data_IF_301473327957
#
_entry.id   IF_301473327957
#
_cell.length_a   1.000
_cell.length_b   1.000
_cell.length_c   1.000
_cell.angle_alpha   90.00
_cell.angle_beta   90.00
_cell.angle_gamma   90.00
#
_symmetry.space_group_name_H-M   'P 1'
#
loop_
_entity.id
_entity.type
_entity.pdbx_description
1 polymer ?
#
# COMPACT_ATOMS: atom_id res chain seq x y z
N UNK A 1 4.79 -15.11 19.66
CA UNK A 1 5.48 -14.68 18.56
C UNK A 1 5.30 -13.19 19.10
N UNK A 2 6.61 -11.94 18.88
CA UNK A 2 6.69 -11.21 18.50
C UNK A 2 5.70 -10.41 17.47
N UNK A 3 4.67 -10.06 17.35
CA UNK A 3 3.98 -8.95 16.26
C UNK A 3 4.99 -7.79 16.60
N UNK A 4 4.86 -7.14 15.01
CA UNK A 4 5.67 -6.05 15.23
C UNK A 4 4.97 -4.98 15.17
N UNK A 5 5.10 -4.10 15.36
CA UNK A 5 4.10 -2.70 15.10
C UNK A 5 4.26 -2.50 12.91
N UNK A 6 3.90 -2.32 12.47
CA UNK A 6 3.31 -1.88 11.36
C UNK A 6 2.79 -0.83 10.25
N UNK A 7 2.94 -0.13 9.24
CA UNK A 7 2.32 1.22 8.94
C UNK A 7 2.38 0.21 7.19
N UNK A 8 1.09 0.40 7.13
CA UNK A 8 0.63 -0.04 5.48
C UNK A 8 0.47 0.95 4.78
N UNK A 9 0.66 1.13 3.59
CA UNK A 9 -0.14 1.91 2.78
C UNK A 9 -0.98 0.85 1.46
N UNK A 10 -1.95 1.46 1.56
CA UNK A 10 -3.25 0.96 0.85
C UNK A 10 -3.19 1.14 -0.47
N UNK A 11 -3.06 0.66 -1.56
CA UNK A 11 -3.25 1.58 -2.88
C UNK A 11 -4.35 0.84 -3.88
N UNK A 12 -5.42 1.74 -4.02
CA UNK A 12 -6.26 1.12 -5.20
C UNK A 12 -5.86 1.67 -6.15
N UNK A 13 -5.33 0.88 -7.37
CA UNK A 13 -4.42 1.61 -8.37
C UNK A 13 -5.41 2.28 -9.82
N UNK A 14 -5.10 3.50 -9.98
CA UNK A 14 -5.73 4.31 -10.97
C UNK A 14 -6.00 2.91 -11.94
N UNK A 15 -7.17 3.04 -12.91
CA UNK A 15 -7.40 2.11 -14.01
C UNK A 15 -6.58 1.89 -15.15
N UNK A 16 -5.72 3.65 -15.76
CA UNK A 16 -5.33 3.43 -16.69
C UNK A 16 -3.76 2.91 -16.32
N UNK A 17 -3.17 2.16 -14.86
CA UNK A 17 -1.97 2.08 -14.58
C UNK A 17 -2.62 0.25 -14.09
N UNK A 18 -3.79 0.10 -14.59
CA UNK A 18 -4.28 -1.93 -14.65
C UNK A 18 -3.97 -2.31 -15.81
N UNK A 19 -3.35 -3.58 -16.24
CA UNK A 19 -3.62 -4.04 -16.96
C UNK A 19 -5.22 -4.66 -17.73
N UNK A 20 -5.79 -4.38 -19.33
CA UNK A 20 -7.10 -4.67 -19.31
C UNK A 20 -7.49 -6.26 -18.78
N UNK A 21 -8.69 -6.36 -17.92
CA UNK A 21 -9.21 -7.00 -17.76
C UNK A 21 -8.67 -7.80 -16.56
N UNK A 22 -7.48 -6.80 -15.41
CA UNK A 22 -7.23 -7.30 -14.15
C UNK A 22 -8.04 -6.28 -13.52
N UNK A 23 -8.91 -6.97 -11.87
CA UNK A 23 -9.61 -6.69 -11.30
C UNK A 23 -11.19 -5.90 -12.22
N UNK A 24 -11.85 -6.77 -13.31
CA UNK A 24 -12.86 -6.43 -13.79
C UNK A 24 -13.94 -5.98 -13.24
N UNK A 25 -14.00 -6.41 -11.83
CA UNK A 25 -15.41 -5.89 -10.54
C UNK A 25 -15.29 -5.00 -10.65
N UNK A 26 -14.31 -4.14 -9.96
CA UNK A 26 -14.61 -2.80 -9.55
C UNK A 26 -13.97 -2.02 -10.40
N UNK A 27 -13.74 -1.93 -11.60
CA UNK A 27 -12.90 -1.07 -12.80
C UNK A 27 -13.62 -0.99 -14.02
N UNK A 28 -15.19 -1.45 -13.89
CA UNK A 28 -15.94 -2.34 -15.19
C UNK A 28 -16.62 -0.50 -15.16
N UNK A 29 -16.55 0.00 -16.00
CA UNK A 29 -17.45 1.29 -16.02
C UNK A 29 -18.94 1.46 -16.54
N UNK A 30 -19.11 0.27 -17.41
CA UNK A 30 -20.47 -0.16 -17.40
C UNK A 30 -21.55 -0.18 -16.03
N UNK A 31 -20.55 -1.04 -14.72
CA UNK A 31 -21.43 -0.99 -13.50
C UNK A 31 -21.54 -0.40 -12.88
N UNK A 32 -20.53 1.25 -12.64
CA UNK A 32 -20.58 2.60 -12.60
C UNK A 32 -21.43 3.18 -12.57
N UNK A 33 -22.02 3.23 -14.19
CA UNK A 33 -22.89 3.90 -14.90
C UNK A 33 -24.22 3.16 -14.46
N UNK A 34 -24.45 1.97 -14.36
CA UNK A 34 -25.46 1.32 -14.29
C UNK A 34 -25.78 1.55 -12.74
N UNK A 35 -25.14 1.83 -11.64
CA UNK A 35 -24.75 2.28 -10.02
C UNK A 35 -25.76 3.02 -9.85
N UNK A 36 -24.44 3.84 -10.30
CA UNK A 36 -24.40 5.33 -9.37
C UNK A 36 -24.72 6.60 -10.87
N UNK A 37 -25.14 6.27 -12.00
CA UNK A 37 -25.46 7.43 -13.19
C UNK A 37 -24.51 8.36 -13.84
N UNK A 38 -23.19 8.08 -13.16
CA UNK A 38 -22.40 9.17 -13.27
C UNK A 38 -20.79 8.28 -12.94
N UNK A 39 -19.88 8.01 -14.06
CA UNK A 39 -18.37 7.84 -13.79
C UNK A 39 -17.72 8.19 -12.49
N UNK A 40 -17.62 6.81 -11.99
CA UNK A 40 -17.07 6.90 -10.34
C UNK A 40 -15.44 7.90 -10.60
N UNK A 41 -14.99 8.82 -10.11
CA UNK A 41 -13.80 9.28 -10.32
C UNK A 41 -12.57 8.72 -9.34
N UNK A 42 -12.70 7.65 -8.61
CA UNK A 42 -12.53 7.32 -8.05
C UNK A 42 -11.59 6.34 -8.84
N UNK A 43 -12.28 5.39 -9.69
CA UNK A 43 -11.93 4.40 -11.17
C UNK A 43 -10.54 5.04 -11.56
N UNK A 44 -10.65 6.68 -12.14
CA UNK A 44 -9.53 7.39 -12.68
C UNK A 44 -8.50 7.75 -11.92
N UNK A 45 -8.60 8.14 -10.59
CA UNK A 45 -7.62 9.32 -9.91
C UNK A 45 -7.65 8.17 -8.97
N UNK A 46 -7.21 6.72 -8.74
CA UNK A 46 -7.22 5.83 -8.04
C UNK A 46 -7.17 6.30 -6.13
N UNK A 47 -7.10 5.45 -5.16
CA UNK A 47 -7.35 5.76 -3.95
C UNK A 47 -6.08 5.39 -2.66
N UNK A 48 -5.52 6.09 -2.06
CA UNK A 48 -4.68 5.71 -0.98
C UNK A 48 -5.28 5.69 0.19
N UNK A 49 -4.72 5.01 0.93
CA UNK A 49 -5.35 4.83 2.89
C UNK A 49 -4.25 4.41 3.86
N UNK A 50 -4.15 5.02 5.18
CA UNK A 50 -3.07 4.16 5.67
C UNK A 50 -3.56 3.35 6.72
N UNK A 51 -3.25 2.34 7.13
CA UNK A 51 -2.99 0.97 8.12
C UNK A 51 -2.18 1.12 9.18
N UNK A 52 -2.16 1.23 10.46
CA UNK A 52 -1.62 0.89 11.47
C UNK A 52 -1.90 -0.27 12.53
N UNK A 53 -0.89 -1.13 12.74
CA UNK A 53 -0.96 -2.17 13.23
C UNK A 53 -0.08 -2.04 14.53
N UNK A 54 -1.13 -2.64 16.15
CA UNK A 54 -0.09 -1.59 17.05
C UNK A 54 0.79 -3.10 18.03
N UNK A 55 1.10 -4.20 16.90
CA UNK A 55 1.77 -4.78 17.59
C UNK A 55 1.12 -6.16 18.45
N UNK A 56 -0.30 -6.11 19.03
CA UNK A 56 -1.29 -6.94 19.68
C UNK A 56 -2.10 -7.84 18.22
N UNK A 57 -2.26 -6.98 16.81
CA UNK A 57 -2.12 -7.31 15.59
C UNK A 57 -3.88 -6.47 15.37
N UNK A 58 -4.27 -6.00 16.71
CA UNK A 58 -5.08 -4.84 15.73
C UNK A 58 -4.50 -3.66 14.99
N UNK A 59 -5.70 -3.62 13.93
CA UNK A 59 -4.89 -2.70 13.00
C UNK A 59 -6.05 -1.88 12.91
N UNK A 60 -5.99 -0.16 12.55
CA UNK A 60 -6.77 1.01 12.18
C UNK A 60 -6.47 1.17 11.06
N UNK A 61 -7.58 1.35 10.07
CA UNK A 61 -7.01 1.88 8.48
C UNK A 61 -7.95 3.49 8.65
N UNK A 62 -7.30 4.52 8.28
CA UNK A 62 -7.63 5.86 8.04
C UNK A 62 -7.52 6.61 6.59
N UNK A 63 -8.25 7.17 6.12
CA UNK A 63 -8.15 7.70 5.06
C UNK A 63 -9.07 9.04 4.89
N UNK A 64 -8.50 9.75 3.96
CA UNK A 64 -8.84 11.42 3.74
C UNK A 64 -9.62 11.27 2.56
N UNK A 65 -10.67 12.37 2.58
CA UNK A 65 -11.27 12.28 1.53
C UNK A 65 -12.27 14.18 1.71
N UNK A 66 -13.11 14.33 0.91
CA UNK A 66 -14.17 15.49 0.72
C UNK A 66 -15.39 15.05 0.31
N UNK A 67 -16.12 15.70 0.42
CA UNK A 67 -17.79 15.42 0.13
C UNK A 67 -18.05 16.80 -0.80
N UNK A 68 -18.77 16.27 -2.00
CA UNK A 68 -19.58 16.89 -3.13
C UNK A 68 -19.08 16.57 -4.21
N UNK A 69 -19.03 17.27 -5.36
CA UNK A 69 -19.12 17.29 -6.59
C UNK A 69 -17.40 17.10 -6.83
N UNK A 70 -17.20 16.24 -7.97
CA UNK A 70 -15.47 16.69 -8.17
C UNK A 70 -15.14 17.81 -8.96
N UNK A 71 -15.80 18.66 -9.49
CA UNK A 71 -15.49 19.96 -9.51
C UNK A 71 -15.32 20.77 -8.23
N UNK A 72 -15.81 20.51 -7.09
CA UNK A 72 -16.04 21.29 -5.93
C UNK A 72 -14.36 20.34 -5.51
N UNK A 73 -14.14 19.17 -5.39
CA UNK A 73 -12.90 18.79 -4.65
C UNK A 73 -11.60 19.17 -5.69
N UNK A 74 -12.06 19.63 -6.89
CA UNK A 74 -11.04 20.35 -7.37
C UNK A 74 -10.66 21.79 -6.65
N UNK A 75 -11.58 22.73 -6.55
CA UNK A 75 -11.39 23.77 -6.55
C UNK A 75 -11.03 23.93 -4.69
N UNK A 76 -11.77 23.04 -3.90
CA UNK A 76 -11.57 22.81 -2.51
C UNK A 76 -12.90 22.78 -1.95
N UNK A 77 -12.63 21.42 -0.58
CA UNK A 77 -13.62 21.91 -0.07
C UNK A 77 -13.21 20.91 1.55
N UNK A 78 -14.15 21.14 2.65
CA UNK A 78 -14.25 20.54 3.72
C UNK A 78 -13.07 19.09 3.90
N UNK A 79 -11.94 18.76 4.57
CA UNK A 79 -11.52 17.64 4.55
C UNK A 79 -11.77 16.59 5.32
N UNK A 80 -11.83 15.75 5.59
CA UNK A 80 -12.27 14.69 6.56
C UNK A 80 -11.54 13.50 6.51
N UNK A 81 -11.42 12.85 7.99
CA UNK A 81 -10.18 11.60 7.87
C UNK A 81 -11.24 10.89 8.46
N UNK A 82 -11.97 9.61 7.26
CA UNK A 82 -12.93 8.44 7.40
C UNK A 82 -12.01 7.20 8.07
N UNK A 83 -12.85 6.37 8.74
CA UNK A 83 -11.93 5.17 9.14
C UNK A 83 -12.22 4.52 7.63
N UNK A 84 -11.62 3.85 7.59
CA UNK A 84 -11.80 2.09 6.70
C UNK A 84 -12.04 1.16 7.10
N UNK A 85 -12.69 0.28 6.68
CA UNK A 85 -13.43 -0.77 7.05
C UNK A 85 -12.23 -1.82 6.55
N UNK A 86 -12.46 -2.87 7.44
CA UNK A 86 -11.39 -3.96 6.90
C UNK A 86 -11.94 -4.72 5.10
N UNK A 87 -13.07 -4.31 4.97
CA UNK A 87 -13.83 -4.67 3.59
C UNK A 87 -13.09 -3.68 2.32
N UNK A 88 -12.73 -2.41 2.70
CA UNK A 88 -12.25 -1.94 1.67
C UNK A 88 -11.10 -2.43 0.34
N UNK A 89 -11.95 -2.22 -0.37
CA UNK A 89 -10.48 -3.00 -1.20
C UNK A 89 -9.56 -1.56 -2.03
N UNK A 90 -8.67 -2.70 -1.81
CA UNK A 90 -7.30 -2.37 -2.50
C UNK A 90 -6.32 -4.04 -3.49
N UNK A 91 -6.11 -2.72 -4.18
CA UNK A 91 -5.24 -3.97 -5.35
C UNK A 91 -3.65 -3.86 -5.32
N UNK A 92 -2.95 -3.30 -4.57
CA UNK A 92 -1.75 -3.03 -3.94
C UNK A 92 -1.58 -2.08 -2.77
N UNK A 93 0.16 -2.79 -2.19
CA UNK A 93 0.07 -2.53 -1.19
C UNK A 93 1.63 -2.07 -0.53
N UNK A 94 2.02 -1.30 0.50
CA UNK A 94 3.69 -1.27 0.99
C UNK A 94 3.63 -1.24 2.44
N UNK A 95 3.82 -2.19 2.95
CA UNK A 95 4.17 -2.50 4.06
C UNK A 95 5.66 -2.15 5.36
N UNK A 96 5.16 -1.45 6.17
CA UNK A 96 6.53 -1.46 6.64
C UNK A 96 6.48 -1.53 8.20
N UNK A 97 7.84 -2.34 8.43
CA UNK A 97 7.87 -2.94 9.87
C UNK A 97 8.57 -1.83 10.93
N UNK A 98 7.70 -1.61 11.67
CA UNK A 98 8.14 -0.12 12.48
C UNK A 98 8.77 0.24 13.77
N UNK A 99 9.02 0.85 14.84
CA UNK A 99 9.20 0.58 16.01
C UNK A 99 7.87 1.14 16.66
N UNK A 100 7.72 1.04 18.12
CA UNK A 100 6.85 1.81 18.83
C UNK A 100 6.81 3.19 18.56
N UNK A 101 8.08 3.88 18.63
CA UNK A 101 8.01 5.44 18.58
C UNK A 101 7.28 5.61 17.19
N UNK A 102 7.77 5.18 16.21
CA UNK A 102 7.64 5.44 14.87
C UNK A 102 5.92 5.16 15.10
N UNK A 103 5.09 4.53 15.55
CA UNK A 103 3.94 4.08 15.19
C UNK A 103 3.13 4.93 16.20
N UNK A 104 3.41 5.52 17.46
CA UNK A 104 3.18 7.09 18.24
C UNK A 104 2.86 7.95 17.49
N UNK A 105 4.08 7.95 16.11
CA UNK A 105 4.39 9.28 15.72
C UNK A 105 3.76 9.30 14.36
N UNK A 106 3.62 8.00 13.84
CA UNK A 106 2.11 8.16 12.58
C UNK A 106 0.78 8.33 13.16
N UNK A 107 0.45 7.74 14.90
CA UNK A 107 -1.00 8.03 15.55
C UNK A 107 -1.26 9.31 15.89
N UNK A 108 0.14 10.08 15.95
CA UNK A 108 0.00 11.49 16.17
C UNK A 108 -0.35 12.08 15.04
N UNK A 109 0.27 12.06 13.92
CA UNK A 109 -0.43 13.00 12.89
C UNK A 109 -1.47 12.54 12.56
N UNK A 110 -1.87 11.36 12.62
CA UNK A 110 -3.66 10.84 12.20
C UNK A 110 -4.55 11.82 13.04
N UNK A 111 -4.25 11.38 14.46
CA UNK A 111 -4.74 12.29 15.44
C UNK A 111 -4.65 14.06 15.30
N UNK A 112 -3.42 14.85 14.86
CA UNK A 112 -3.87 16.03 14.46
C UNK A 112 -4.36 16.36 13.38
N UNK A 113 -4.44 15.55 12.19
CA UNK A 113 -5.47 15.79 11.10
C UNK A 113 -6.96 15.72 11.35
N UNK A 114 -6.98 14.83 12.25
CA UNK A 114 -8.76 14.47 12.65
C UNK A 114 -9.25 15.89 13.17
N UNK A 115 -8.30 16.26 14.08
CA UNK A 115 -8.76 17.19 14.94
C UNK A 115 -8.72 18.96 13.62
N UNK A 116 -7.92 18.25 13.10
CA UNK A 116 -8.18 19.53 11.65
C UNK A 116 -7.49 19.18 10.48
N UNK A 117 -8.36 18.82 10.36
CA UNK A 117 -8.45 18.15 8.96
C UNK A 117 -8.03 18.89 7.43
N UNK A 118 -8.07 20.35 7.86
CA UNK A 118 -8.45 20.79 6.60
C UNK A 118 -9.06 20.93 5.53
N UNK A 119 -8.77 21.74 4.08
CA UNK A 119 -8.98 21.91 2.73
C UNK A 119 -8.95 20.25 1.73
N UNK A 120 -9.48 19.69 1.83
CA UNK A 120 -9.60 18.63 0.53
C UNK A 120 -9.25 19.28 -0.56
N UNK A 121 -8.22 19.00 -1.81
CA UNK A 121 -8.20 19.20 -2.67
C UNK A 121 -7.95 17.97 -3.26
N UNK A 122 -8.35 17.78 -4.57
CA UNK A 122 -7.98 16.48 -5.56
C UNK A 122 -6.64 16.18 -6.12
N UNK A 123 -5.95 17.47 -6.36
CA UNK A 123 -4.67 17.54 -6.96
C UNK A 123 -3.91 18.24 -6.22
N UNK A 124 -4.30 19.15 -4.84
CA UNK A 124 -2.77 19.66 -3.34
C UNK A 124 -2.92 18.98 -2.36
N UNK A 125 -4.04 18.38 -1.71
CA UNK A 125 -3.90 17.83 -0.80
C UNK A 125 -4.94 16.99 -0.62
N UNK A 126 -5.14 15.68 -0.70
CA UNK A 126 -5.57 14.46 -0.96
C UNK A 126 -5.18 13.16 -0.47
N UNK A 127 -6.17 12.02 -0.50
CA UNK A 127 -5.51 10.81 0.21
C UNK A 127 -4.10 10.97 0.02
N UNK A 128 -3.59 10.56 -0.73
CA UNK A 128 -2.60 10.55 -1.31
C UNK A 128 -1.03 11.13 -0.25
N UNK A 129 -1.61 13.06 -0.25
CA UNK A 129 -0.74 13.42 0.69
C UNK A 129 -0.61 13.43 2.28
N UNK A 130 -2.27 12.93 2.89
CA UNK A 130 -2.31 12.99 3.92
C UNK A 130 -1.80 11.50 4.22
N UNK A 131 -1.77 10.29 3.22
CA UNK A 131 -1.15 9.33 3.48
C UNK A 131 0.80 9.66 3.64
N UNK A 132 1.11 10.29 2.30
CA UNK A 132 2.41 10.93 2.46
C UNK A 132 2.75 11.27 4.17
N UNK A 133 1.82 12.11 4.42
CA UNK A 133 2.56 12.82 5.42
C UNK A 133 2.48 12.21 6.62
N UNK A 134 1.31 11.40 7.18
CA UNK A 134 1.77 9.74 8.10
C UNK A 134 2.72 9.37 7.42
N UNK A 135 2.98 9.16 7.17
CA UNK A 135 4.79 8.02 6.64
C UNK A 135 5.47 8.91 6.76
N UNK A 136 5.78 10.06 6.64
CA UNK A 136 6.93 11.02 6.90
C UNK A 136 7.05 11.76 8.12
N UNK A 137 5.86 11.83 8.91
CA UNK A 137 5.52 12.25 10.85
C UNK A 137 6.46 10.26 11.29
N UNK A 138 5.84 9.61 10.90
CA UNK A 138 6.69 7.99 11.22
C UNK A 138 8.39 8.16 10.54
N UNK A 139 8.55 8.78 9.63
CA UNK A 139 9.81 8.34 10.12
C UNK A 139 10.60 7.25 9.45
N UNK A 140 9.55 6.44 8.26
CA UNK A 140 9.85 5.52 7.60
C UNK A 140 10.60 5.67 6.38
N UNK A 141 11.42 4.29 5.81
CA UNK A 141 12.22 4.85 5.13
C UNK A 141 11.79 4.57 3.42
N UNK A 142 12.26 4.99 2.32
CA UNK A 142 11.17 4.90 1.04
C UNK A 142 10.31 5.95 1.30
N UNK A 143 9.97 6.80 1.70
CA UNK A 143 8.51 7.73 1.30
C UNK A 143 8.62 8.22 -0.08
N UNK A 144 7.32 7.96 -0.31
CA UNK A 144 7.20 8.51 -1.42
C UNK A 144 7.52 10.15 -1.81
N UNK A 145 8.46 10.91 -2.31
CA UNK A 145 9.00 11.91 -2.04
C UNK A 145 8.42 12.94 -3.28
N UNK A 146 8.23 14.53 -2.84
CA UNK A 146 7.87 15.45 -4.40
C UNK A 146 6.51 15.02 -4.70
N UNK A 147 6.41 15.04 -6.17
CA UNK A 147 5.18 14.64 -6.65
C UNK A 147 5.04 13.73 -7.05
N UNK A 148 5.82 12.41 -6.33
CA UNK A 148 5.36 10.79 -6.12
C UNK A 148 4.14 10.84 -5.16
N UNK A 149 4.73 11.69 -3.69
CA UNK A 149 3.64 11.43 -2.75
C UNK A 149 2.13 12.39 -2.94
N UNK A 150 2.08 13.09 -3.56
CA UNK A 150 0.78 13.71 -4.20
C UNK A 150 -0.33 13.01 -4.59
N UNK A 151 0.30 11.73 -5.72
CA UNK A 151 -1.53 11.32 -6.36
C UNK A 151 -1.13 9.69 -6.14
N UNK A 152 -1.85 9.20 -6.42
CA UNK A 152 -2.20 7.67 -6.25
C UNK A 152 -1.40 7.31 -7.02
N UNK A 153 -1.19 8.01 -8.48
CA UNK A 153 -0.31 7.13 -9.34
C UNK A 153 1.27 6.87 -8.87
N UNK A 154 1.44 8.38 -8.58
CA UNK A 154 3.06 8.55 -7.99
C UNK A 154 3.06 7.54 -6.90
N UNK A 155 2.36 7.19 -5.78
CA UNK A 155 2.76 6.15 -4.72
C UNK A 155 2.57 4.67 -5.63
N UNK A 156 1.36 4.18 -6.36
CA UNK A 156 1.41 2.93 -7.22
C UNK A 156 3.24 3.03 -8.27
N UNK A 157 3.61 4.02 -9.17
CA UNK A 157 4.43 4.06 -9.37
C UNK A 157 5.65 3.63 -8.60
N UNK A 158 6.10 4.58 -7.52
CA UNK A 158 6.83 4.27 -6.58
C UNK A 158 7.30 2.96 -6.08
N UNK A 159 5.90 1.88 -5.82
CA UNK A 159 5.29 0.58 -5.04
C UNK A 159 6.06 -0.12 -5.88
N UNK A 160 5.43 0.27 -7.27
CA UNK A 160 6.23 -1.18 -8.57
C UNK A 160 7.89 -0.95 -9.20
N UNK A 161 8.36 0.13 -8.48
CA UNK A 161 9.55 0.85 -8.74
C UNK A 161 10.44 -0.34 -7.30
N UNK A 162 9.83 -0.25 -5.81
CA UNK A 162 10.07 -0.54 -5.12
C UNK A 162 10.06 -2.70 -5.21
N UNK A 163 9.06 -2.93 -5.91
CA UNK A 163 8.91 -4.30 -5.82
C UNK A 163 9.81 -4.52 -6.79
N UNK A 164 10.44 -4.34 -8.17
CA UNK A 164 11.06 -4.31 -9.06
C UNK A 164 12.53 -4.45 -8.53
N UNK A 165 12.92 -3.72 -7.59
CA UNK A 165 14.32 -3.63 -6.90
C UNK A 165 14.18 -4.69 -6.09
N UNK A 166 13.46 -5.61 -5.15
CA UNK A 166 13.15 -6.60 -5.02
C UNK A 166 13.47 -7.87 -5.26
N UNK A 167 12.71 -7.76 -6.62
CA UNK A 167 13.09 -9.11 -7.49
C UNK A 167 14.55 -9.05 -8.02
N UNK A 168 15.35 -7.56 -8.32
CA UNK A 168 16.78 -7.48 -8.66
C UNK A 168 17.34 -8.29 -7.51
N UNK A 169 16.93 -7.85 -6.24
CA UNK A 169 17.77 -8.19 -5.21
C UNK A 169 17.64 -9.85 -5.08
N UNK A 170 16.72 -10.14 -5.12
CA UNK A 170 16.29 -12.53 -5.64
C UNK A 170 16.80 -12.65 -6.44
N UNK A 171 17.25 -11.77 -7.71
CA UNK A 171 17.69 -12.57 -9.09
C UNK A 171 19.47 -12.86 -8.45
N UNK A 172 19.79 -11.30 -7.94
CA UNK A 172 21.02 -10.72 -7.95
C UNK A 172 21.68 -12.12 -6.70
N UNK A 173 20.71 -12.48 -5.94
CA UNK A 173 21.33 -13.67 -5.11
C UNK A 173 21.35 -15.30 -5.21
N UNK A 174 20.35 -15.78 -6.10
CA UNK A 174 19.88 -16.28 -6.85
C UNK A 174 21.63 -16.65 -7.99
N UNK A 175 21.70 -15.69 -8.45
CA UNK A 175 23.15 -15.75 -9.62
C UNK A 175 24.43 -15.93 -8.63
N UNK A 176 24.23 -15.14 -7.65
CA UNK A 176 25.31 -15.13 -6.31
C UNK A 176 25.60 -16.76 -6.17
N UNK A 177 24.70 -17.89 -5.93
CA UNK A 177 24.75 -18.64 -5.42
C UNK A 177 24.85 -19.47 -6.79
N UNK A 178 24.11 -19.60 -8.06
CA UNK A 178 24.90 -20.55 -8.94
C UNK A 178 26.68 -20.27 -8.94
N UNK A 179 26.84 -18.93 -9.39
CA UNK A 179 28.25 -19.02 -8.80
C UNK A 179 29.18 -19.77 -8.07
N UNK A 180 28.61 -19.51 -6.79
CA UNK A 180 28.98 -20.13 -6.05
C UNK A 180 29.32 -21.64 -6.20
N UNK A 181 28.22 -21.90 -6.23
CA UNK A 181 28.55 -23.33 -6.81
C UNK A 181 29.09 -23.71 -7.86
N UNK A 182 29.49 -22.93 -9.29
CA UNK A 182 30.58 -23.48 -10.08
C UNK A 182 31.81 -23.74 -9.08
N UNK A 183 32.17 -22.67 -9.08
CA UNK A 183 33.65 -22.12 -8.10
C UNK A 183 33.58 -23.44 -6.97
N UNK A 184 32.57 -24.50 -6.79
CA UNK A 184 33.29 -25.19 -5.54
C UNK A 184 32.80 -24.68 -4.15
N UNK A 185 32.41 -23.24 -4.16
CA UNK A 185 32.22 -22.73 -3.00
C UNK A 185 30.26 -23.20 -2.27
N UNK A 186 30.80 -23.44 -0.99
CA UNK A 186 28.76 -23.72 -0.12
C UNK A 186 28.13 -22.54 -0.68
N UNK A 187 27.01 -22.84 -0.99
CA UNK A 187 25.78 -21.58 -1.51
C UNK A 187 25.10 -21.37 -0.23
N UNK A 188 25.35 -19.51 -0.20
CA UNK A 188 24.54 -18.56 0.59
C UNK A 188 22.93 -19.15 1.32
N UNK A 189 22.84 -19.11 2.51
CA UNK A 189 21.81 -19.71 3.33
C UNK A 189 20.56 -18.68 2.81
N UNK A 190 19.49 -19.47 2.41
CA UNK A 190 18.28 -18.61 1.67
C UNK A 190 17.63 -17.46 3.17
N UNK A 191 17.98 -17.92 4.66
CA UNK A 191 17.37 -17.26 5.77
C UNK A 191 18.24 -15.79 5.69
N UNK A 192 19.43 -15.32 4.91
CA UNK A 192 19.89 -14.28 4.46
C UNK A 192 19.01 -13.19 4.10
N UNK A 193 18.75 -13.83 2.50
CA UNK A 193 18.02 -13.21 1.65
C UNK A 193 16.46 -13.26 2.36
N UNK A 194 16.06 -14.17 2.77
CA UNK A 194 14.26 -13.55 3.39
C UNK A 194 15.02 -12.60 4.89
N UNK A 195 15.70 -12.72 5.84
CA UNK A 195 16.01 -11.67 6.71
C UNK A 195 16.56 -9.82 5.78
N UNK A 196 17.11 -9.95 5.05
CA UNK A 196 17.35 -9.05 4.02
C UNK A 196 16.15 -8.33 3.71
N UNK A 197 14.98 -9.47 2.90
CA UNK A 197 13.69 -8.88 2.68
C UNK A 197 12.81 -8.38 3.76
N UNK A 198 12.86 -8.47 4.90
CA UNK A 198 11.90 -8.36 5.66
C UNK A 198 12.59 -7.25 6.58
N UNK A 199 14.02 -6.84 6.61
CA UNK A 199 14.20 -5.78 6.74
C UNK A 199 13.59 -4.17 6.29
N UNK A 200 13.39 -4.72 5.36
CA UNK A 200 13.22 -3.43 3.97
C UNK A 200 11.41 -3.12 3.76
N UNK A 201 10.92 -2.26 3.66
CA UNK A 201 9.50 -2.25 3.48
C UNK A 201 9.50 -3.31 2.43
N UNK A 202 8.11 -3.99 2.22
CA UNK A 202 7.45 -4.79 1.46
C UNK A 202 6.71 -4.68 0.75
N UNK A 203 6.74 -4.73 -0.89
CA UNK A 203 5.81 -4.02 -2.06
C UNK A 203 5.01 -5.88 -1.98
N UNK A 204 3.80 -5.09 -1.65
CA UNK A 204 3.29 -6.32 -2.07
C UNK A 204 1.78 -6.91 -3.51
N UNK A 205 2.21 -7.55 -4.18
CA UNK A 205 2.15 -8.05 -5.83
C UNK A 205 0.57 -7.66 -5.73
N UNK A 206 0.32 -6.97 -6.93
CA UNK A 206 -1.77 -6.89 -7.25
C UNK A 206 -2.26 -8.73 -7.25
N UNK A 207 -1.48 -9.50 -7.50
CA UNK A 207 -2.32 -10.69 -7.44
C UNK A 207 -2.53 -11.17 -6.34
N UNK A 208 -1.25 -10.86 -5.49
CA UNK A 208 -1.69 -11.52 -3.70
C UNK A 208 -3.11 -10.15 -3.12
N UNK A 209 -2.72 -8.87 -3.51
CA UNK A 209 -3.49 -8.00 -2.57
C UNK A 209 -4.89 -8.70 -3.26
N UNK A 210 -5.57 -8.62 -5.14
CA UNK A 210 -6.34 -8.50 -5.39
C UNK A 210 -7.16 -10.42 -4.91
N UNK A 211 -6.23 -11.07 -4.77
CA UNK A 211 -6.94 -12.79 -4.29
C UNK A 211 -7.23 -12.90 -2.84
N UNK A 212 -6.38 -11.77 -1.84
CA UNK A 212 -6.75 -11.90 -0.87
C UNK A 212 -7.95 -10.81 -0.85
N UNK A 213 -8.13 -10.13 -1.18
CA UNK A 213 -9.35 -9.31 -1.30
C UNK A 213 -10.82 -10.62 -1.70
N UNK A 214 -10.68 -11.29 -2.90
CA UNK A 214 -11.60 -11.62 -3.23
C UNK A 214 -12.02 -13.45 -2.42
N UNK A 215 -11.12 -13.79 -1.62
CA UNK A 215 -10.70 -15.09 -0.88
C UNK A 215 -11.29 -14.78 0.37
N UNK A 216 -11.30 -13.00 0.99
CA UNK A 216 -11.67 -13.02 2.19
C UNK A 216 -13.28 -11.49 2.22
N UNK A 217 -13.43 -11.48 1.39
CA UNK A 217 -14.71 -10.86 0.95
C UNK A 217 -16.18 -11.85 1.77
N UNK A 218 -15.82 -13.08 2.05
CA UNK A 218 -16.26 -13.93 2.29
C UNK A 218 -16.56 -13.94 3.66
N UNK A 219 -15.51 -13.62 3.63
CA UNK A 219 -15.39 -13.42 5.89
C UNK A 219 -15.01 -12.44 6.22
N UNK A 220 -15.47 -11.98 7.92
CA UNK A 220 -16.00 -10.35 8.10
C UNK A 220 -14.67 -9.62 8.51
N UNK A 221 -13.71 -10.41 8.45
CA UNK A 221 -12.46 -9.89 8.89
C UNK A 221 -11.00 -9.79 8.37
N UNK A 222 -10.71 -9.34 7.43
CA UNK A 222 -9.46 -8.65 7.20
C UNK A 222 -8.28 -8.78 8.05
N UNK A 223 -7.44 -9.61 8.43
CA UNK A 223 -6.32 -9.52 8.93
C UNK A 223 -5.11 -8.58 8.47
N UNK A 224 -3.96 -7.71 9.20
CA UNK A 224 -2.89 -7.41 8.95
C UNK A 224 -2.38 -8.42 7.74
N UNK A 225 -1.70 -7.51 6.71
CA UNK A 225 -1.32 -8.51 5.55
C UNK A 225 0.18 -9.13 6.23
N UNK A 226 0.17 -10.72 5.64
CA UNK A 226 1.14 -11.14 6.20
C UNK A 226 2.66 -11.39 5.75
N UNK A 227 3.27 -10.25 6.21
CA UNK A 227 4.50 -9.76 5.59
C UNK A 227 5.03 -11.53 5.70
N UNK A 228 5.04 -11.77 6.08
CA UNK A 228 6.24 -13.19 6.20
C UNK A 228 6.19 -13.87 4.98
N UNK A 229 4.33 -14.55 5.08
CA UNK A 229 4.15 -15.41 3.86
C UNK A 229 4.56 -14.35 2.36
N UNK A 230 4.33 -12.53 2.60
CA UNK A 230 4.72 -12.36 0.91
C UNK A 230 6.33 -12.05 0.74
N UNK A 231 6.75 -12.46 1.99
CA UNK A 231 8.26 -11.81 2.07
C UNK A 231 9.03 -13.93 1.51
N UNK A 232 8.18 -14.27 1.61
CA UNK A 232 8.54 -16.11 1.64
C UNK A 232 8.26 -16.08 -0.35
N UNK A 233 7.00 -15.88 -0.52
CA UNK A 233 6.56 -15.96 -1.78
C UNK A 233 7.62 -14.62 -3.03
N UNK A 234 8.06 -13.57 -2.16
CA UNK A 234 8.91 -13.14 -3.08
C UNK A 234 10.16 -13.94 -3.23
N UNK A 235 10.93 -14.73 -2.24
CA UNK A 235 12.20 -14.88 -2.13
C UNK A 235 11.90 -16.61 -3.35
N UNK A 236 10.92 -17.05 -2.89
CA UNK A 236 10.71 -17.96 -3.54
C UNK A 236 10.31 -18.29 -5.21
N UNK A 237 9.63 -17.15 -5.64
CA UNK A 237 9.30 -17.46 -6.95
C UNK A 237 10.14 -17.72 -8.25
N UNK A 238 9.93 -19.01 -8.97
CA UNK A 238 10.34 -19.35 -9.74
C UNK A 238 9.66 -18.58 -10.64
N UNK A 239 10.53 -17.94 -12.06
CA UNK A 239 9.78 -17.55 -13.12
C UNK A 239 8.94 -17.98 -14.02
#
# INVERSE_FOLDING_TARGET
>A
MKKNYQITLYLDTPKPLLRPFKDFAKHNQLASLFMNGVPDPAEVTGHAFIGLSDGKGREIRVGYTGEGKMSKMISGVDGVVIPHDNQDYYNEAIVWSISKKQYKAARREIEKQQKNPGTYKLFERNCSTFATDVLKAAKVEDVPEGKLGLTPYGLVLKKRVMLAKRRMEVLKFKAKNVLRTLFGKKRAPTSELLESLRSKPVPVPIRVGTNDYRAKSTCKQLHPLDVKAITAKLAFTRE
#
